data_IF_574616386159
#
_entry.id   IF_574616386159
#
_cell.length_a   1.000
_cell.length_b   1.000
_cell.length_c   1.000
_cell.angle_alpha   90.00
_cell.angle_beta   90.00
_cell.angle_gamma   90.00
#
_symmetry.space_group_name_H-M   'P 1'
#
loop_
_entity.id
_entity.type
_entity.pdbx_description
1 polymer ?
#
# COMPACT_ATOMS: atom_id res chain seq x y z
N UNK A 1 21.61 26.85 10.61
CA UNK A 1 20.60 26.43 10.46
C UNK A 1 20.74 24.69 10.47
N UNK A 2 20.23 23.61 11.56
CA UNK A 2 20.08 22.42 11.63
C UNK A 2 19.22 21.55 10.37
N UNK A 3 19.64 20.55 9.69
CA UNK A 3 18.77 20.47 8.89
C UNK A 3 17.75 18.97 9.18
N UNK A 4 16.40 19.35 9.22
CA UNK A 4 15.38 18.81 9.40
C UNK A 4 15.87 17.43 8.74
N UNK A 5 16.15 16.41 9.01
CA UNK A 5 16.03 14.80 9.28
C UNK A 5 15.09 14.61 9.46
N UNK A 6 14.36 14.00 8.17
CA UNK A 6 12.61 13.00 8.53
C UNK A 6 13.10 11.89 8.17
N UNK A 7 11.92 11.04 8.78
CA UNK A 7 12.22 9.73 9.29
C UNK A 7 11.15 8.64 8.56
N UNK A 8 11.58 7.65 8.88
CA UNK A 8 10.77 6.34 8.26
C UNK A 8 9.28 7.06 7.33
N UNK A 9 9.10 6.32 6.01
CA UNK A 9 8.09 6.48 5.44
C UNK A 9 7.05 5.56 4.80
N UNK A 10 6.21 5.37 4.66
CA UNK A 10 4.93 4.40 4.28
C UNK A 10 5.08 5.10 2.81
N UNK A 11 5.10 3.91 1.88
CA UNK A 11 5.69 4.24 0.07
C UNK A 11 4.18 4.10 -0.76
N UNK A 12 3.51 5.04 -1.26
CA UNK A 12 2.91 4.96 -2.79
C UNK A 12 3.35 4.67 -3.73
N UNK A 13 3.11 3.51 -4.32
CA UNK A 13 3.85 3.10 -5.87
C UNK A 13 2.41 3.38 -6.64
N UNK A 14 2.56 3.67 -7.38
CA UNK A 14 2.03 3.86 -8.78
C UNK A 14 2.11 3.17 -9.88
N UNK A 15 1.49 2.67 -10.70
CA UNK A 15 1.90 1.48 -11.52
C UNK A 15 1.13 2.12 -12.94
N UNK A 16 2.45 2.45 -13.42
CA UNK A 16 2.18 2.70 -15.47
C UNK A 16 1.98 1.47 -15.92
N UNK A 17 0.73 0.81 -16.31
CA UNK A 17 1.10 -0.12 -17.44
C UNK A 17 0.92 0.80 -18.94
N UNK A 18 1.98 0.78 -19.36
CA UNK A 18 2.67 1.41 -20.37
C UNK A 18 1.79 0.73 -21.66
N UNK A 19 0.98 1.11 -22.58
CA UNK A 19 0.85 1.06 -24.03
C UNK A 19 -0.59 1.97 -24.04
N UNK A 20 -0.77 3.59 -24.62
CA UNK A 20 -1.68 4.38 -24.96
C UNK A 20 -2.26 4.05 -25.79
N UNK A 21 -3.24 3.38 -26.98
CA UNK A 21 -3.95 3.70 -27.69
C UNK A 21 -5.58 4.08 -27.47
N UNK A 22 -5.87 4.77 -28.44
CA UNK A 22 -6.88 5.73 -28.44
C UNK A 22 -7.96 6.17 -27.31
N UNK A 23 -8.06 7.64 -26.80
CA UNK A 23 -9.31 7.69 -26.11
C UNK A 23 -10.55 7.24 -25.98
N UNK A 24 -10.60 6.53 -25.04
CA UNK A 24 -11.52 5.96 -24.32
C UNK A 24 -11.98 6.98 -23.40
N UNK A 25 -13.26 7.20 -23.67
CA UNK A 25 -14.51 8.21 -23.10
C UNK A 25 -14.91 6.69 -21.87
N UNK A 26 -14.83 6.67 -20.78
CA UNK A 26 -15.48 5.50 -20.20
C UNK A 26 -14.53 5.73 -18.96
N UNK A 27 -15.61 4.98 -17.73
CA UNK A 27 -15.63 4.97 -16.22
C UNK A 27 -14.38 4.00 -15.67
N UNK A 28 -13.14 3.60 -16.32
CA UNK A 28 -12.39 2.52 -16.13
C UNK A 28 -10.98 3.67 -15.69
N UNK A 29 -10.22 3.05 -14.87
CA UNK A 29 -8.95 3.24 -14.39
C UNK A 29 -8.03 2.76 -15.57
N UNK A 30 -7.14 3.76 -15.43
CA UNK A 30 -5.73 3.16 -16.67
C UNK A 30 -4.44 2.76 -15.73
N UNK A 31 -4.73 3.02 -14.34
CA UNK A 31 -3.50 3.23 -13.63
C UNK A 31 -3.78 1.92 -12.08
N UNK A 32 -3.06 2.03 -11.76
CA UNK A 32 -3.45 1.20 -9.93
C UNK A 32 -2.59 1.66 -9.09
N UNK A 33 -2.33 1.98 -7.86
CA UNK A 33 -2.16 2.40 -6.88
C UNK A 33 -1.49 0.74 -5.70
N UNK A 34 -0.39 0.61 -5.94
CA UNK A 34 0.00 -0.12 -4.67
C UNK A 34 0.58 0.24 -3.72
N UNK A 35 0.09 0.97 -2.47
CA UNK A 35 0.66 1.17 -0.91
C UNK A 35 1.12 0.55 -0.28
N UNK A 36 2.34 0.41 0.03
CA UNK A 36 2.79 -0.18 1.17
C UNK A 36 3.36 0.58 2.34
N UNK A 37 3.21 -0.04 3.16
CA UNK A 37 3.13 0.38 4.86
C UNK A 37 3.96 -0.03 5.47
N UNK A 38 4.67 0.25 6.48
CA UNK A 38 6.06 -0.49 7.37
C UNK A 38 5.04 0.07 8.95
N UNK A 39 4.69 -1.50 9.30
CA UNK A 39 4.21 -2.01 10.17
C UNK A 39 4.65 -0.49 11.52
N UNK A 40 6.23 -1.10 11.88
CA UNK A 40 6.75 -0.14 12.69
C UNK A 40 5.96 1.17 13.08
N UNK A 41 6.54 1.72 11.61
CA UNK A 41 6.29 3.38 11.89
C UNK A 41 4.36 3.81 12.24
N UNK A 42 3.55 2.99 11.33
CA UNK A 42 2.26 2.63 11.70
C UNK A 42 1.61 2.76 12.76
N UNK A 43 2.20 1.34 13.60
CA UNK A 43 1.94 1.45 15.10
C UNK A 43 2.36 2.01 15.76
N UNK A 44 3.60 2.93 15.59
CA UNK A 44 3.92 3.81 16.23
C UNK A 44 3.13 4.91 16.33
N UNK A 45 3.25 5.84 15.21
CA UNK A 45 1.93 6.74 15.46
C UNK A 45 1.03 6.68 15.57
N UNK A 46 0.20 5.47 15.42
CA UNK A 46 -1.38 4.73 16.09
C UNK A 46 -1.30 4.48 17.40
N UNK A 47 0.13 4.08 18.13
CA UNK A 47 -0.47 4.50 19.78
C UNK A 47 0.11 5.44 20.35
N UNK A 48 0.48 6.71 19.66
CA UNK A 48 0.73 7.90 20.19
C UNK A 48 -0.31 8.87 20.17
N UNK A 49 -1.18 8.64 19.05
CA UNK A 49 -2.17 9.30 18.99
C UNK A 49 -3.52 9.62 19.88
N UNK A 50 -3.28 8.25 20.46
CA UNK A 50 -4.21 7.92 22.21
C UNK A 50 -3.92 7.05 22.85
N UNK A 51 -3.28 7.16 24.23
CA UNK A 51 -3.07 6.34 25.11
C UNK A 51 -3.87 4.81 24.83
N UNK A 52 -5.48 4.44 24.17
CA UNK A 52 -5.93 3.43 24.15
C UNK A 52 -5.91 2.57 23.34
N UNK A 53 -5.06 3.29 22.12
CA UNK A 53 -4.66 2.84 21.33
C UNK A 53 -3.69 1.54 21.28
N UNK A 54 -4.10 0.54 20.44
CA UNK A 54 -2.98 -0.72 20.44
C UNK A 54 -2.56 -1.18 19.38
N UNK A 55 -1.71 -1.61 18.70
CA UNK A 55 -1.60 -1.90 17.30
C UNK A 55 -1.25 -3.43 17.24
N UNK A 56 -1.22 -4.40 16.33
CA UNK A 56 -0.37 -5.77 15.63
C UNK A 56 0.78 -5.86 14.99
N UNK A 57 2.03 -5.75 14.97
CA UNK A 57 2.77 -5.95 14.15
C UNK A 57 3.04 -7.18 13.42
N UNK A 58 2.99 -7.03 12.24
CA UNK A 58 3.54 -8.24 12.14
C UNK A 58 4.34 -9.17 12.36
N UNK A 59 4.61 -10.78 12.52
CA UNK A 59 6.10 -11.20 13.16
C UNK A 59 7.41 -11.06 12.05
N UNK A 60 7.45 -11.07 10.76
CA UNK A 60 8.30 -10.35 9.93
C UNK A 60 8.77 -8.79 9.58
N UNK A 61 8.09 -8.02 10.43
CA UNK A 61 8.34 -6.63 10.34
C UNK A 61 9.06 -6.20 9.33
N UNK A 62 8.56 -6.81 8.19
CA UNK A 62 8.17 -6.72 6.77
C UNK A 62 7.18 -5.05 6.17
N UNK A 63 7.51 -4.90 4.77
CA UNK A 63 6.64 -4.03 4.21
C UNK A 63 4.94 -5.01 3.85
N UNK A 64 4.34 -4.12 4.40
CA UNK A 64 2.90 -5.29 4.03
C UNK A 64 2.17 -3.91 2.94
N UNK A 65 0.73 -4.55 2.26
CA UNK A 65 0.16 -3.99 1.72
C UNK A 65 -1.11 -3.20 2.52
N UNK A 66 -0.93 -1.89 2.54
CA UNK A 66 -1.52 -0.54 2.99
C UNK A 66 -2.96 -0.36 2.04
N UNK A 67 -2.75 -1.17 0.76
CA UNK A 67 -4.01 -0.32 -0.10
C UNK A 67 -3.40 -1.27 -1.72
N UNK A 68 -4.83 -1.50 -2.30
CA UNK A 68 -4.32 -1.75 -4.02
C UNK A 68 -6.19 -0.88 -4.40
N UNK A 69 -5.11 -0.06 -5.35
CA UNK A 69 -6.27 1.20 -5.31
C UNK A 69 -6.52 1.77 -6.91
N UNK A 70 -7.66 1.59 -7.96
CA UNK A 70 -7.72 1.98 -8.93
C UNK A 70 -7.73 3.38 -9.01
N UNK A 71 -6.74 3.89 -10.03
CA UNK A 71 -6.49 5.49 -9.77
C UNK A 71 -7.03 6.17 -11.14
N UNK A 72 -7.44 7.09 -11.37
CA UNK A 72 -7.89 7.86 -12.59
C UNK A 72 -7.89 9.09 -12.28
N UNK A 73 -7.21 10.22 -13.35
CA UNK A 73 -6.69 11.51 -12.81
C UNK A 73 -7.68 12.88 -13.18
N UNK A 74 -8.94 12.32 -13.12
CA UNK A 74 -9.81 13.71 -13.22
C UNK A 74 -10.99 12.64 -11.62
N UNK A 75 -10.54 11.63 -11.03
CA UNK A 75 -11.64 11.98 -10.13
C UNK A 75 -10.53 11.29 -8.77
N UNK A 76 -9.49 11.00 -9.00
CA UNK A 76 -8.30 10.96 -8.21
C UNK A 76 -9.15 9.57 -6.31
N UNK A 77 -8.39 8.63 -7.08
CA UNK A 77 -8.76 7.06 -6.38
C UNK A 77 -10.25 7.12 -5.92
N UNK A 78 -11.33 6.64 -7.01
CA UNK A 78 -12.71 6.55 -7.35
C UNK A 78 -12.77 5.55 -5.85
N UNK A 79 -13.78 5.93 -4.82
CA UNK A 79 -14.62 5.55 -4.03
C UNK A 79 -15.87 4.43 -4.17
N UNK A 80 -16.13 3.11 -4.02
CA UNK A 80 -17.60 2.49 -3.76
C UNK A 80 -18.29 2.72 -5.14
N UNK A 81 -17.82 2.56 -6.13
CA UNK A 81 -18.18 2.31 -7.61
C UNK A 81 -18.96 1.41 -8.08
N UNK A 82 -19.47 0.26 -7.04
CA UNK A 82 -20.30 -0.41 -7.16
C UNK A 82 -20.90 -1.14 -5.71
N UNK A 83 -21.63 -0.46 -4.86
CA UNK A 83 -21.83 -0.85 -3.66
C UNK A 83 -22.91 -2.20 -3.58
N UNK A 84 -22.85 -2.88 -4.71
CA UNK A 84 -23.44 -4.21 -4.41
C UNK A 84 -22.38 -5.08 -4.45
N UNK A 85 -21.46 -4.78 -4.93
CA UNK A 85 -20.11 -5.91 -4.98
C UNK A 85 -19.06 -5.92 -3.43
N UNK A 86 -19.73 -7.07 -3.22
CA UNK A 86 -19.18 -7.32 -1.78
C UNK A 86 -17.99 -8.41 -1.93
N UNK A 87 -17.19 -8.32 -1.33
CA UNK A 87 -16.00 -9.64 -1.05
C UNK A 87 -16.70 -10.28 -0.77
N UNK A 88 -16.65 -12.14 -1.47
CA UNK A 88 -16.67 -13.15 -1.33
C UNK A 88 -15.65 -13.81 -0.04
N UNK A 89 -16.54 -14.08 0.63
CA UNK A 89 -16.40 -14.65 2.23
C UNK A 89 -15.42 -15.96 1.97
N UNK A 90 -15.92 -16.99 1.14
CA UNK A 90 -15.44 -18.28 0.48
C UNK A 90 -13.97 -17.82 0.05
N UNK A 91 -13.47 -17.04 -0.61
CA UNK A 91 -12.45 -16.82 -1.54
C UNK A 91 -11.87 -15.98 -0.50
N UNK A 92 -12.27 -15.25 0.39
CA UNK A 92 -11.41 -15.01 1.84
C UNK A 92 -10.68 -15.82 2.55
N UNK A 93 -11.59 -16.68 2.67
CA UNK A 93 -11.09 -18.08 3.93
C UNK A 93 -10.23 -18.85 2.77
N UNK A 94 -10.63 -18.89 1.74
CA UNK A 94 -9.24 -19.41 0.69
C UNK A 94 -7.68 -18.81 0.71
N UNK A 95 -7.43 -17.54 0.93
CA UNK A 95 -6.78 -16.90 1.02
C UNK A 95 -6.25 -16.08 1.95
N UNK A 96 -7.31 -16.49 2.92
CA UNK A 96 -6.38 -16.12 4.50
C UNK A 96 -5.53 -15.60 4.65
N UNK A 97 -4.39 -17.24 4.63
CA UNK A 97 -3.08 -17.10 5.60
C UNK A 97 -2.41 -16.39 4.85
N UNK A 98 -2.40 -16.15 3.28
CA UNK A 98 -1.70 -15.11 2.69
C UNK A 98 -2.00 -13.80 3.29
N UNK A 99 -3.00 -13.18 3.33
CA UNK A 99 -3.49 -11.83 3.39
C UNK A 99 -3.08 -11.39 4.82
N UNK A 100 -3.09 -12.45 6.10
CA UNK A 100 -2.59 -12.19 7.12
C UNK A 100 -1.25 -12.05 7.85
N UNK A 101 -0.26 -12.49 7.08
CA UNK A 101 1.04 -12.09 6.75
C UNK A 101 1.32 -11.14 5.53
N UNK A 102 0.41 -10.32 4.37
CA UNK A 102 0.95 -9.84 3.78
C UNK A 102 -0.02 -8.53 3.65
N UNK A 103 -1.22 -8.47 4.34
CA UNK A 103 -2.08 -7.06 4.13
C UNK A 103 -2.74 -7.69 5.89
N UNK A 104 -2.45 -7.60 7.04
CA UNK A 104 -2.69 -7.68 8.10
C UNK A 104 -3.42 -6.14 8.55
N UNK A 105 -4.58 -6.35 9.55
CA UNK A 105 -4.80 -5.18 10.24
C UNK A 105 -3.74 -4.54 11.07
N UNK A 106 -3.33 -3.52 11.24
CA UNK A 106 -2.24 -2.56 12.11
C UNK A 106 -3.47 -2.36 13.41
N UNK A 107 -4.49 -1.99 13.80
CA UNK A 107 -5.16 -1.23 14.50
C UNK A 107 -5.79 -2.76 15.11
N UNK A 108 -5.40 -3.05 16.57
CA UNK A 108 -6.16 -3.87 16.59
C UNK A 108 -7.95 -4.51 17.47
N UNK A 109 -7.88 -2.78 16.91
CA UNK A 109 -9.63 -2.96 17.23
C UNK A 109 -10.24 -3.27 15.63
N UNK A 110 -9.62 -3.00 14.86
CA UNK A 110 -10.10 -3.25 13.28
C UNK A 110 -9.68 -4.83 13.07
N UNK A 111 -10.96 -6.05 13.12
CA UNK A 111 -10.62 -7.02 12.50
C UNK A 111 -10.24 -7.20 10.88
N UNK A 112 -9.37 -8.21 11.12
CA UNK A 112 -8.68 -8.22 9.61
C UNK A 112 -9.74 -8.73 8.05
N UNK A 113 -10.65 -9.42 8.48
CA UNK A 113 -12.23 -9.42 7.88
C UNK A 113 -12.89 -8.84 7.39
N UNK A 114 -12.57 -7.63 8.61
CA UNK A 114 -13.79 -6.34 7.98
C UNK A 114 -12.61 -5.44 6.90
N UNK A 115 -11.50 -5.69 7.72
CA UNK A 115 -10.45 -4.23 7.08
C UNK A 115 -10.22 -5.08 5.07
N UNK A 116 -10.35 -6.37 4.58
CA UNK A 116 -10.37 -7.13 3.63
C UNK A 116 -11.73 -6.29 2.54
N UNK A 117 -13.14 -6.69 3.53
CA UNK A 117 -14.05 -6.17 3.01
C UNK A 117 -14.28 -4.68 2.67
N UNK A 118 -14.04 -3.92 3.68
CA UNK A 118 -14.04 -2.68 3.75
C UNK A 118 -12.79 -1.81 2.42
N UNK A 119 -12.10 -2.70 2.53
CA UNK A 119 -11.13 -2.10 1.18
C UNK A 119 -11.60 -2.82 0.24
N UNK A 120 -11.95 -3.56 -0.16
CA UNK A 120 -12.47 -4.10 -1.81
C UNK A 120 -14.01 -3.45 -1.71
N UNK A 121 -15.15 -3.25 -0.50
CA UNK A 121 -16.08 -2.58 -1.06
C UNK A 121 -15.59 -1.09 -1.04
N UNK A 122 -14.84 -0.78 -0.99
CA UNK A 122 -14.46 1.01 -0.87
C UNK A 122 -13.48 1.12 -2.68
N UNK A 123 -12.47 0.09 -2.82
CA UNK A 123 -11.70 0.54 -3.63
C UNK A 123 -11.56 -1.16 -5.12
N UNK A 124 -11.69 -2.13 -4.40
CA UNK A 124 -11.99 -3.23 -5.74
C UNK A 124 -13.22 -3.45 -5.91
N UNK A 125 -14.45 -2.64 -5.97
CA UNK A 125 -15.51 -2.06 -6.53
C UNK A 125 -15.07 -1.31 -7.85
N UNK A 126 -14.10 -0.54 -7.92
CA UNK A 126 -13.92 0.28 -8.69
C UNK A 126 -12.82 -0.09 -9.62
N UNK A 127 -12.36 -1.42 -9.17
CA UNK A 127 -11.75 -2.60 -10.55
C UNK A 127 -12.49 -3.45 -11.42
N UNK A 128 -14.09 -3.18 -10.77
CA UNK A 128 -14.96 -4.12 -12.09
C UNK A 128 -14.62 -4.15 -13.45
N UNK A 129 -13.98 -3.54 -14.14
CA UNK A 129 -13.98 -3.22 -15.35
C UNK A 129 -12.84 -3.84 -15.66
N UNK A 130 -11.83 -4.20 -15.14
CA UNK A 130 -10.16 -4.45 -15.18
C UNK A 130 -10.42 -6.04 -15.14
N UNK A 131 -10.25 -6.64 -16.60
CA UNK A 131 -10.17 -8.41 -16.38
C UNK A 131 -9.44 -8.96 -15.21
N UNK A 132 -8.17 -8.35 -15.02
CA UNK A 132 -7.33 -8.94 -13.69
C UNK A 132 -7.59 -8.49 -12.92
N UNK A 133 -8.59 -7.91 -12.06
CA UNK A 133 -9.33 -7.51 -10.70
C UNK A 133 -10.65 -7.29 -10.88
N UNK A 134 -11.46 -7.94 -11.82
CA UNK A 134 -12.44 -7.79 -11.60
C UNK A 134 -13.53 -8.33 -10.88
N UNK A 135 -12.95 -9.14 -9.84
CA UNK A 135 -13.53 -10.34 -8.70
C UNK A 135 -12.94 -10.47 -7.90
N UNK A 136 -13.66 -10.73 -6.58
CA UNK A 136 -12.53 -10.84 -5.24
C UNK A 136 -11.13 -11.55 -4.93
N UNK A 137 -11.62 -12.97 -5.50
CA UNK A 137 -10.51 -13.72 -6.36
C UNK A 137 -8.95 -12.68 -6.52
N UNK A 138 -9.59 -12.44 -7.87
CA UNK A 138 -8.36 -11.72 -8.84
C UNK A 138 -7.62 -10.59 -8.15
N UNK A 139 -8.76 -9.50 -7.90
CA UNK A 139 -8.58 -8.36 -6.92
C UNK A 139 -7.33 -8.70 -5.69
N UNK A 140 -7.42 -9.40 -5.11
CA UNK A 140 -6.54 -9.70 -3.01
C UNK A 140 -5.13 -10.19 -4.02
N UNK A 141 -5.70 -11.60 -4.94
CA UNK A 141 -4.12 -12.21 -5.38
C UNK A 141 -3.19 -11.41 -6.30
N UNK A 142 -4.22 -10.25 -7.31
CA UNK A 142 -3.31 -9.22 -8.01
C UNK A 142 -2.51 -8.37 -7.45
N UNK A 143 -3.37 -7.77 -5.67
CA UNK A 143 -2.15 -7.46 -4.92
C UNK A 143 -1.15 -8.15 -3.97
N UNK A 144 -1.06 -9.27 -3.85
CA UNK A 144 -0.22 -9.92 -3.09
C UNK A 144 0.85 -9.94 -4.65
N UNK A 145 0.29 -10.63 -5.63
CA UNK A 145 1.60 -11.30 -6.40
C UNK A 145 2.52 -9.42 -6.78
N UNK A 146 1.71 -7.83 -6.76
CA UNK A 146 2.32 -7.03 -6.89
C UNK A 146 3.44 -6.67 -5.44
N UNK A 147 2.46 -7.11 -4.60
CA UNK A 147 3.64 -6.88 -3.26
C UNK A 147 4.98 -7.78 -3.43
N UNK A 148 4.97 -9.14 -4.00
CA UNK A 148 6.50 -9.60 -4.02
C UNK A 148 6.69 -9.07 -5.67
N UNK A 149 6.30 -9.21 -6.39
CA UNK A 149 7.35 -8.01 -6.91
C UNK A 149 7.41 -7.01 -7.27
N UNK A 150 7.18 -6.51 -6.10
CA UNK A 150 7.70 -4.67 -6.04
C UNK A 150 8.39 -4.83 -4.26
N UNK A 151 9.00 -6.10 -4.40
CA UNK A 151 9.57 -6.01 -2.92
C UNK A 151 10.62 -5.05 -2.37
N UNK A 152 10.22 -3.58 -1.70
CA UNK A 152 10.79 -3.03 -1.13
C UNK A 152 11.59 -2.97 -0.13
N UNK A 153 11.47 -4.58 0.59
CA UNK A 153 12.64 -4.48 1.31
C UNK A 153 13.85 -5.07 0.61
N UNK A 154 14.29 -5.88 -0.28
CA UNK A 154 14.95 -6.25 -1.24
C UNK A 154 15.67 -4.66 -1.75
N UNK A 155 14.61 -4.07 -2.51
CA UNK A 155 15.51 -2.98 -3.48
C UNK A 155 15.73 -1.95 -2.58
N UNK A 156 15.19 -1.66 -1.17
CA UNK A 156 15.78 -0.71 -0.31
C UNK A 156 17.54 -1.17 0.06
N UNK A 157 16.94 -2.33 0.13
CA UNK A 157 18.43 -3.19 0.61
C UNK A 157 19.68 -3.19 -0.26
N UNK A 158 19.01 -3.56 -1.65
CA UNK A 158 20.17 -3.54 -2.60
C UNK A 158 20.65 -2.14 -2.51
N UNK A 159 20.61 -0.98 -1.97
CA UNK A 159 20.88 0.51 -2.08
C UNK A 159 21.30 1.02 -0.52
N UNK A 160 21.53 -0.02 0.17
CA UNK A 160 21.92 -0.18 1.68
C UNK A 160 20.82 0.96 2.18
N UNK A 161 20.14 0.74 1.60
CA UNK A 161 19.00 1.35 3.06
C UNK A 161 18.13 0.23 3.64
N UNK A 162 18.49 0.30 4.86
CA UNK A 162 17.85 -0.41 5.91
C UNK A 162 16.97 0.21 7.22
N UNK A 163 16.39 -0.26 8.15
CA UNK A 163 15.93 0.20 8.90
C UNK A 163 17.05 0.22 9.87
N UNK A 164 16.38 1.29 11.05
CA UNK A 164 17.77 1.91 11.89
C UNK A 164 18.51 2.51 11.90
N UNK A 165 18.53 3.26 10.33
CA UNK A 165 19.61 4.38 10.11
C UNK A 165 18.66 5.34 9.31
N UNK A 166 19.26 6.63 8.68
CA UNK A 166 18.59 7.58 8.87
C UNK A 166 19.36 7.85 7.37
N UNK A 167 18.51 8.54 6.15
CA UNK A 167 18.58 8.62 4.90
C UNK A 167 17.79 9.62 4.80
N UNK A 168 17.96 10.38 3.72
CA UNK A 168 17.22 11.46 2.89
C UNK A 168 16.21 11.04 1.94
N UNK A 169 14.84 11.98 1.96
CA UNK A 169 13.65 11.33 1.08
C UNK A 169 14.18 11.10 -0.30
N UNK A 170 15.19 11.83 -1.12
CA UNK A 170 15.36 11.92 -2.29
C UNK A 170 16.00 10.47 -2.24
N UNK A 171 16.86 10.16 -0.98
CA UNK A 171 17.98 9.21 -1.51
C UNK A 171 16.85 7.48 -1.82
N UNK A 172 16.01 7.63 -0.60
CA UNK A 172 14.86 6.81 -0.83
C UNK A 172 13.78 6.49 -2.40
N UNK A 173 13.45 7.67 -2.94
CA UNK A 173 12.67 7.83 -3.52
C UNK A 173 13.14 7.37 -4.95
N UNK A 174 14.90 7.73 -4.94
CA UNK A 174 15.47 7.37 -6.43
C UNK A 174 16.07 5.90 -6.00
N UNK A 175 16.29 5.13 -4.97
CA UNK A 175 16.12 4.01 -5.10
C UNK A 175 15.14 2.89 -5.41
N UNK A 176 14.12 3.33 -5.17
CA UNK A 176 13.05 2.87 -5.78
C UNK A 176 12.44 3.16 -7.22
N UNK A 177 12.66 4.41 -7.60
CA UNK A 177 12.57 4.44 -9.14
C UNK A 177 13.55 4.20 -10.18
N UNK A 178 14.77 3.80 -9.62
CA UNK A 178 16.23 3.54 -10.28
C UNK A 178 16.24 1.76 -10.45
N UNK A 179 14.89 1.00 -9.60
CA UNK A 179 14.77 -0.24 -9.71
C UNK A 179 13.81 -1.26 -10.64
N UNK A 180 13.46 0.00 -11.35
CA UNK A 180 12.86 -0.85 -12.25
C UNK A 180 12.76 -0.12 -13.94
N UNK A 181 13.01 -0.77 -14.93
CA UNK A 181 13.28 -0.83 -16.00
C UNK A 181 11.95 0.68 -16.97
N UNK A 182 10.83 0.34 -16.22
CA UNK A 182 9.50 1.10 -16.83
C UNK A 182 9.05 2.53 -15.91
N UNK A 183 9.04 3.65 -16.20
CA UNK A 183 9.09 4.96 -15.59
C UNK A 183 7.83 4.55 -14.43
N UNK A 184 8.19 4.45 -13.44
CA UNK A 184 6.87 4.49 -12.48
C UNK A 184 6.82 5.58 -11.47
N UNK A 185 5.58 6.10 -11.26
CA UNK A 185 5.40 7.20 -10.42
C UNK A 185 5.57 6.31 -9.09
N UNK A 186 6.20 7.26 -7.86
CA UNK A 186 6.29 6.97 -6.69
C UNK A 186 6.51 7.96 -6.00
N UNK A 187 5.46 7.63 -4.63
CA UNK A 187 5.17 8.68 -4.04
C UNK A 187 5.83 8.11 -2.35
N UNK A 188 5.85 9.11 -1.85
CA UNK A 188 5.96 8.67 -0.42
C UNK A 188 5.76 9.11 0.62
N UNK A 189 4.96 9.07 1.93
CA UNK A 189 4.49 9.88 2.91
C UNK A 189 5.11 9.34 4.07
N UNK A 190 5.99 10.55 4.99
CA UNK A 190 6.56 10.19 5.78
C UNK A 190 5.64 10.69 7.15
N UNK A 191 5.88 10.10 8.24
CA UNK A 191 5.08 10.81 9.62
C UNK A 191 6.14 11.09 10.74
N UNK A 192 6.42 12.12 10.90
CA UNK A 192 6.82 12.90 11.49
C UNK A 192 6.43 12.66 13.23
N UNK A 193 7.32 12.35 14.39
CA UNK A 193 7.17 12.37 15.85
C UNK A 193 7.74 13.43 16.76
N UNK A 194 7.44 14.07 17.37
CA UNK A 194 7.66 15.36 17.58
C UNK A 194 8.96 15.14 19.33
N UNK A 195 7.90 14.08 19.85
CA UNK A 195 8.91 13.49 20.79
C UNK A 195 9.68 12.47 20.92
N UNK A 196 10.44 11.45 19.68
CA UNK A 196 11.45 10.76 19.20
C UNK A 196 11.95 11.55 18.23
N UNK A 197 11.45 13.29 17.97
CA UNK A 197 12.36 13.67 16.97
C UNK A 197 12.15 13.02 15.44
N UNK A 198 11.17 12.14 15.29
CA UNK A 198 10.97 10.76 14.33
C UNK A 198 12.12 9.68 14.47
N UNK A 199 12.56 9.73 15.73
CA UNK A 199 13.70 8.48 15.84
C UNK A 199 13.22 7.23 16.09
N UNK A 200 13.19 5.92 15.95
CA UNK A 200 12.78 4.55 16.01
C UNK A 200 13.97 3.42 15.73
#
# INVERSE_FOLDING_TARGET
MTPKLLKFCSFILLLTSGFVSAKQSGHFSNHLILAHRWPVSECTDWMQRNVSNACIIPPYRDWVIGGFWPYRYDVNKPLYCNRSMHASDKVLNEIKPSLLLNWPSIDKRTGNLSLWKDEYLAHGSCAYSLDNFNDTKKYFKGALSRLTKYNLTQILADRKIVPGAHYSINKILEAVKNSFNNPMEVGIKCIYHEATKGYI
#
